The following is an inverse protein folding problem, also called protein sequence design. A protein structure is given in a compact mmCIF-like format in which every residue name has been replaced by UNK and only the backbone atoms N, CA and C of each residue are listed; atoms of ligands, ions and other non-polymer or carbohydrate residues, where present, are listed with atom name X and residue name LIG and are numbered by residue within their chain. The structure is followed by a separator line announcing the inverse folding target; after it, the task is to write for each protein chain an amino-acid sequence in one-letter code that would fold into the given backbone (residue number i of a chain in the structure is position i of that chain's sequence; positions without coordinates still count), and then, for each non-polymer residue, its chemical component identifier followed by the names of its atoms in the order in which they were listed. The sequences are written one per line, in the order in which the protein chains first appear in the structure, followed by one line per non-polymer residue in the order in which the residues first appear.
data_IF_014111530085
#
_entry.id   IF_014111530085
#
_cell.length_a   1.000
_cell.length_b   1.000
_cell.length_c   1.000
_cell.angle_alpha   90.00
_cell.angle_beta   90.00
_cell.angle_gamma   90.00
#
_symmetry.space_group_name_H-M   'P 1'
#
loop_
_entity.id
_entity.type
_entity.pdbx_description
1 polymer ?
#
# COMPACT_ATOMS: atom_id res chain seq x y z
N UNK A 1 -17.16 -5.68 7.82
CA UNK A 1 -15.58 -5.97 8.65
C UNK A 1 -14.72 -5.15 7.75
N UNK A 2 -13.94 -4.17 8.58
CA UNK A 2 -12.70 -3.17 7.68
C UNK A 2 -12.06 -4.09 7.03
N UNK A 3 -11.63 -3.98 5.98
CA UNK A 3 -10.44 -5.14 5.43
C UNK A 3 -9.60 -4.16 6.02
N UNK A 4 -8.14 -4.94 6.55
CA UNK A 4 -6.53 -4.41 6.60
C UNK A 4 -5.95 -3.86 5.83
N UNK A 5 -5.40 -2.09 5.80
CA UNK A 5 -4.85 -1.58 4.64
C UNK A 5 -3.67 -1.74 4.82
N UNK A 6 -2.63 -1.74 3.22
CA UNK A 6 -1.56 -1.67 3.60
C UNK A 6 -0.82 -1.19 2.57
N UNK A 7 0.18 -0.07 3.02
CA UNK A 7 0.94 0.59 2.09
C UNK A 7 1.99 0.17 1.46
N UNK A 8 2.00 0.29 0.29
CA UNK A 8 3.09 -0.23 -0.63
C UNK A 8 4.08 0.60 -0.90
N UNK A 9 5.18 0.50 -1.03
CA UNK A 9 6.40 1.86 -1.09
C UNK A 9 7.05 0.80 -2.05
N UNK A 10 7.29 0.75 -3.78
CA UNK A 10 7.99 -0.48 -4.67
C UNK A 10 8.49 1.00 -5.56
N UNK A 11 9.27 0.59 -6.49
CA UNK A 11 10.27 1.68 -7.23
C UNK A 11 9.62 0.76 -8.52
N UNK A 12 9.77 -0.64 -8.58
CA UNK A 12 9.62 -1.36 -9.75
C UNK A 12 8.37 -1.83 -10.32
N UNK A 13 7.86 -1.24 -11.12
CA UNK A 13 5.97 -1.73 -11.50
C UNK A 13 5.77 -3.22 -11.58
N UNK A 14 6.74 -4.31 -11.72
CA UNK A 14 6.77 -5.62 -11.93
C UNK A 14 6.58 -5.99 -10.48
N UNK A 15 6.99 -5.55 -9.92
CA UNK A 15 7.27 -6.21 -8.60
C UNK A 15 5.99 -5.49 -7.82
N UNK A 16 5.94 -4.13 -8.31
CA UNK A 16 4.87 -3.63 -7.31
C UNK A 16 2.91 -4.21 -7.38
N UNK A 17 3.19 -4.95 -9.11
CA UNK A 17 1.90 -4.94 -9.62
C UNK A 17 1.73 -6.78 -8.88
N UNK A 18 2.98 -7.39 -8.67
CA UNK A 18 2.97 -8.44 -7.92
C UNK A 18 2.60 -8.94 -6.45
N UNK A 19 2.89 -8.00 -5.64
CA UNK A 19 2.83 -7.84 -4.77
C UNK A 19 1.25 -7.63 -4.36
N UNK A 20 0.63 -6.13 -4.94
CA UNK A 20 -0.58 -5.64 -5.09
C UNK A 20 -1.36 -6.66 -5.27
N UNK A 21 -0.87 -7.67 -6.26
CA UNK A 21 -1.93 -8.80 -6.67
C UNK A 21 -2.57 -9.82 -5.53
N UNK A 22 -0.84 -10.00 -4.83
CA UNK A 22 -0.82 -11.39 -3.73
C UNK A 22 -1.76 -10.60 -2.62
N UNK A 23 -1.48 -9.32 -2.19
CA UNK A 23 -2.52 -8.83 -0.83
C UNK A 23 -3.55 -8.64 -1.19
N UNK A 24 -4.21 -8.27 -2.26
CA UNK A 24 -5.70 -8.29 -2.56
C UNK A 24 -6.30 -9.35 -2.48
N UNK A 25 -5.54 -10.72 -2.85
CA UNK A 25 -6.22 -12.20 -2.49
C UNK A 25 -5.88 -12.39 -1.48
N UNK A 26 -5.49 -11.71 -0.47
CA UNK A 26 -5.39 -12.17 0.90
C UNK A 26 -6.41 -11.45 1.76
N UNK A 27 -7.08 -10.55 0.97
CA UNK A 27 -8.17 -9.65 1.28
C UNK A 27 -7.75 -8.18 1.97
N UNK A 28 -7.13 -7.94 1.76
CA UNK A 28 -5.88 -6.60 2.32
C UNK A 28 -6.52 -5.24 0.76
N UNK A 29 -6.68 -3.74 1.64
CA UNK A 29 -6.81 -2.69 0.47
C UNK A 29 -5.28 -2.56 0.67
N UNK A 30 -4.69 -2.04 -1.04
CA UNK A 30 -3.47 -1.76 -0.73
C UNK A 30 -3.71 -0.36 -1.82
N UNK A 31 -2.63 0.38 -1.48
CA UNK A 31 -2.14 1.87 -1.25
C UNK A 31 -0.56 1.95 -2.09
N UNK A 32 -0.77 1.98 -3.68
CA UNK A 32 0.82 2.05 -3.99
C UNK A 32 1.59 3.47 -3.79
N UNK A 33 2.29 3.79 -2.99
CA UNK A 33 3.66 5.29 -3.20
C UNK A 33 4.73 5.07 -3.95
N UNK A 34 4.67 6.33 -5.04
CA UNK A 34 6.00 6.13 -5.61
C UNK A 34 6.96 6.58 -4.16
N UNK A 35 8.59 5.98 -4.55
CA UNK A 35 9.96 6.55 -3.08
C UNK A 35 9.84 7.97 -3.69
N UNK A 36 9.51 8.53 -2.10
CA UNK A 36 9.71 9.45 -1.65
C UNK A 36 8.20 10.80 -1.92
N UNK A 37 7.58 10.10 -2.24
CA UNK A 37 6.48 10.67 -1.64
C UNK A 37 5.70 10.11 -0.10
N UNK A 38 6.62 10.99 0.86
CA UNK A 38 5.39 10.79 2.00
C UNK A 38 4.11 11.06 2.21
N UNK A 39 3.26 9.64 2.36
CA UNK A 39 2.30 9.76 2.39
C UNK A 39 1.30 10.95 3.56
N UNK A 40 0.84 11.58 2.61
CA UNK A 40 0.18 12.99 3.43
C UNK A 40 -1.18 12.14 4.28
N UNK A 41 -1.64 10.96 3.83
CA UNK A 41 -2.55 10.87 4.71
C UNK A 41 -2.22 9.77 5.92
N UNK A 42 -0.54 9.13 5.75
CA UNK A 42 -0.15 8.53 6.84
C UNK A 42 0.19 9.10 8.14
N UNK A 43 0.36 9.88 8.21
CA UNK A 43 0.49 10.62 9.67
C UNK A 43 -0.90 11.37 10.12
N UNK A 44 -2.17 11.21 9.38
CA UNK A 44 -3.25 11.60 10.15
C UNK A 44 -3.64 10.48 11.44
N UNK A 45 -3.12 9.75 12.00
CA UNK A 45 -3.21 8.83 13.07
C UNK A 45 -2.16 8.79 13.89
N UNK A 46 -1.00 9.15 14.13
CA UNK A 46 -0.57 9.28 15.22
C UNK A 46 -0.65 10.51 15.91
N UNK A 47 -1.63 10.43 17.35
CA UNK A 47 -1.92 11.08 18.51
C UNK A 47 -0.26 10.67 19.41
#
# INVERSE_FOLDING_TARGET
MQQPQVWLVEDEQGIADTLIYTLQLEGFTVELFARGLKSASATAGCG
#
